data_IF_331927497195
#
_entry.id   IF_331927497195
#
_cell.length_a   1.000
_cell.length_b   1.000
_cell.length_c   1.000
_cell.angle_alpha   90.00
_cell.angle_beta   90.00
_cell.angle_gamma   90.00
#
_symmetry.space_group_name_H-M   'P 1'
#
loop_
_entity.id
_entity.type
_entity.pdbx_description
1 polymer ?
#
# COMPACT_ATOMS: atom_id res chain seq x y z
N UNK A 1 59.91 7.85 23.50
CA UNK A 1 59.23 7.26 22.27
C UNK A 1 57.81 6.72 22.55
N UNK A 2 56.72 7.52 22.76
CA UNK A 2 55.50 6.93 23.00
C UNK A 2 54.58 6.88 22.43
N UNK A 3 53.60 5.76 21.23
CA UNK A 3 53.13 5.80 20.30
C UNK A 3 51.80 5.56 20.99
N UNK A 4 51.24 6.67 20.53
CA UNK A 4 48.97 6.57 20.45
C UNK A 4 48.95 5.50 20.08
N UNK A 5 48.37 4.57 19.99
CA UNK A 5 47.37 3.80 19.39
C UNK A 5 45.94 4.24 19.43
N UNK A 6 45.76 5.29 18.33
CA UNK A 6 44.20 5.65 18.18
C UNK A 6 43.44 4.73 17.63
N UNK A 7 43.00 4.23 18.21
CA UNK A 7 41.47 2.68 18.14
C UNK A 7 40.19 3.83 17.39
N UNK A 8 40.37 3.91 16.30
CA UNK A 8 39.15 4.51 16.03
C UNK A 8 37.72 3.48 15.61
N UNK A 9 36.96 3.21 16.63
CA UNK A 9 35.61 2.75 16.36
C UNK A 9 35.22 2.85 15.22
N UNK A 10 34.85 2.17 14.16
CA UNK A 10 33.96 2.58 13.20
C UNK A 10 32.68 1.59 13.08
N UNK A 11 31.43 2.76 14.08
CA UNK A 11 30.78 2.45 14.11
C UNK A 11 30.10 1.83 12.58
N UNK A 12 30.07 0.54 12.43
CA UNK A 12 29.22 0.19 11.24
C UNK A 12 27.98 0.06 11.14
N UNK A 13 26.70 1.75 10.92
CA UNK A 13 25.56 1.21 11.08
C UNK A 13 24.92 0.74 9.54
N UNK A 14 24.88 -0.73 9.63
CA UNK A 14 24.00 -1.62 8.52
C UNK A 14 22.67 -0.82 8.41
N UNK A 15 22.41 -0.30 7.12
CA UNK A 15 21.31 0.48 6.92
C UNK A 15 20.09 -1.01 6.36
N UNK A 16 19.30 -0.69 7.30
CA UNK A 16 18.34 -2.03 7.47
C UNK A 16 17.72 -1.65 5.76
N UNK A 17 17.82 -2.56 4.79
CA UNK A 17 17.99 -2.62 3.66
C UNK A 17 16.66 -2.13 3.79
N UNK A 18 16.49 -1.20 2.83
CA UNK A 18 15.14 -0.36 1.92
C UNK A 18 14.35 -1.72 1.18
N UNK A 19 14.80 -2.78 1.10
CA UNK A 19 13.48 -3.81 0.06
C UNK A 19 12.48 -4.45 1.38
N UNK A 20 12.72 -4.12 2.56
CA UNK A 20 11.42 -4.40 3.67
C UNK A 20 10.25 -3.73 3.49
N UNK A 21 10.32 -2.52 2.83
CA UNK A 21 9.70 -1.57 3.18
C UNK A 21 8.65 -1.12 1.64
N UNK A 22 9.24 -2.10 0.86
CA UNK A 22 8.17 -1.60 -0.45
C UNK A 22 8.13 -3.09 -1.27
N UNK A 23 6.78 -3.60 -1.40
CA UNK A 23 6.65 -4.79 -1.93
C UNK A 23 6.03 -4.58 -3.26
N UNK A 24 6.22 -5.10 -4.68
CA UNK A 24 5.90 -4.44 -5.89
C UNK A 24 4.79 -5.23 -5.57
N UNK A 25 3.18 -5.35 -6.22
CA UNK A 25 2.26 -5.45 -6.39
C UNK A 25 2.16 -6.09 -8.07
N UNK A 26 1.67 -4.78 -8.78
CA UNK A 26 1.50 -5.10 -10.50
C UNK A 26 1.50 -3.97 -11.39
N UNK A 27 1.15 -3.58 -12.39
CA UNK A 27 1.23 -2.64 -13.48
C UNK A 27 -0.52 -2.39 -13.87
N UNK A 28 -1.18 -1.32 -13.85
CA UNK A 28 -2.29 -1.50 -14.27
C UNK A 28 -2.22 -0.01 -15.33
N UNK A 29 -2.28 0.06 -16.39
CA UNK A 29 -2.00 1.50 -17.38
C UNK A 29 -0.80 1.70 -16.44
N UNK A 30 -0.40 3.02 -16.55
CA UNK A 30 0.92 3.36 -16.34
C UNK A 30 1.37 3.44 -14.64
N UNK A 31 0.45 3.17 -14.09
CA UNK A 31 0.69 2.71 -12.51
C UNK A 31 0.89 1.37 -12.38
N UNK A 32 2.34 1.50 -11.73
CA UNK A 32 2.98 0.39 -10.40
C UNK A 32 2.32 0.37 -9.52
N UNK A 33 1.79 -0.61 -8.84
CA UNK A 33 1.14 -0.75 -7.42
C UNK A 33 2.16 -1.30 -6.82
N UNK A 34 2.43 -0.53 -5.45
CA UNK A 34 3.29 -1.18 -4.16
C UNK A 34 2.68 -1.22 -2.89
N UNK A 35 3.35 -1.96 -2.05
CA UNK A 35 2.78 -2.25 -0.59
C UNK A 35 3.79 -1.22 -0.25
N UNK A 36 3.78 -0.06 0.42
CA UNK A 36 4.75 0.51 1.26
C UNK A 36 4.19 0.59 2.83
N UNK A 37 5.18 0.31 3.72
CA UNK A 37 5.31 -0.62 5.25
C UNK A 37 4.93 0.78 5.35
N UNK A 38 3.77 1.21 6.52
CA UNK A 38 3.47 2.52 7.32
C UNK A 38 4.23 2.30 8.37
N UNK A 39 4.19 3.36 9.28
CA UNK A 39 4.54 3.11 10.74
C UNK A 39 2.98 4.03 11.63
N UNK A 40 2.41 3.27 12.70
CA UNK A 40 1.49 3.71 13.49
C UNK A 40 0.46 3.36 12.77
N UNK A 41 -0.93 3.86 13.18
CA UNK A 41 -2.30 3.85 12.87
C UNK A 41 -2.46 3.29 11.32
N UNK A 42 -3.28 2.48 10.33
CA UNK A 42 -3.82 2.83 9.11
C UNK A 42 -4.91 3.70 8.59
N UNK A 43 -4.57 5.02 9.67
CA UNK A 43 -6.16 5.72 8.74
C UNK A 43 -5.43 6.40 7.52
N UNK A 44 -7.00 6.90 7.02
CA UNK A 44 -6.59 7.96 5.94
C UNK A 44 -5.33 8.45 5.57
N UNK A 45 -5.17 9.76 6.61
CA UNK A 45 -4.00 10.43 6.94
C UNK A 45 -2.82 9.83 7.18
N UNK A 46 -2.23 7.96 7.46
CA UNK A 46 -1.16 7.88 7.90
C UNK A 46 -0.90 7.48 5.97
N UNK A 47 -1.85 6.94 6.05
CA UNK A 47 -1.61 6.09 4.30
C UNK A 47 -1.11 7.03 3.20
N UNK A 48 -1.91 8.24 3.42
CA UNK A 48 -1.49 9.15 2.46
C UNK A 48 -0.31 9.49 2.75
N UNK A 49 0.34 10.06 3.98
CA UNK A 49 1.83 10.10 4.25
C UNK A 49 2.57 9.41 3.90
N UNK A 50 2.30 7.87 4.11
CA UNK A 50 3.05 7.07 3.99
C UNK A 50 3.61 7.29 2.21
N UNK A 51 2.43 6.95 1.49
CA UNK A 51 2.60 7.37 -0.35
C UNK A 51 3.43 8.45 -0.51
N UNK A 52 3.31 9.74 0.16
CA UNK A 52 4.00 11.07 -0.41
C UNK A 52 5.59 10.61 0.24
N UNK A 53 5.45 10.34 1.33
CA UNK A 53 6.70 9.85 1.77
C UNK A 53 7.87 9.16 0.97
N UNK A 54 7.53 8.07 0.78
CA UNK A 54 8.05 7.11 -0.85
C UNK A 54 7.54 7.44 -1.75
N UNK A 55 7.69 9.00 -2.62
CA UNK A 55 7.23 9.84 -3.53
C UNK A 55 6.58 9.20 -4.21
N UNK A 56 5.74 8.56 -3.96
CA UNK A 56 4.62 7.94 -5.05
C UNK A 56 2.91 8.15 -4.41
N UNK A 57 2.20 8.63 -5.96
CA UNK A 57 0.87 8.77 -6.03
C UNK A 57 -0.09 8.10 -4.87
N UNK A 58 -1.42 8.18 -5.00
CA UNK A 58 -2.27 7.80 -3.62
C UNK A 58 -3.47 6.91 -5.15
N UNK A 59 -3.19 5.73 -4.46
CA UNK A 59 -4.56 4.62 -5.22
C UNK A 59 -5.83 5.11 -3.83
N UNK A 60 -6.76 5.33 -4.54
CA UNK A 60 -8.23 5.13 -3.24
C UNK A 60 -8.68 3.80 -3.74
N UNK A 61 -9.80 3.43 -2.84
CA UNK A 61 -10.56 2.04 -2.51
C UNK A 61 -11.41 2.13 -4.35
N UNK A 62 -11.71 3.52 -4.66
CA UNK A 62 -12.45 3.39 -6.22
C UNK A 62 -11.18 3.76 -7.29
N UNK A 63 -11.27 3.30 -8.17
CA UNK A 63 -10.28 3.45 -9.08
C UNK A 63 -10.40 5.21 -9.90
N UNK A 64 -11.46 5.36 -9.74
CA UNK A 64 -11.60 6.66 -10.30
C UNK A 64 -12.76 7.68 -10.03
N UNK A 65 -13.71 8.67 -10.55
CA UNK A 65 -14.75 9.11 -10.20
C UNK A 65 -16.03 8.72 -11.02
N UNK A 66 -16.26 7.56 -10.25
CA UNK A 66 -17.04 6.60 -10.71
C UNK A 66 -18.90 7.93 -10.16
N UNK A 67 -20.00 7.02 -10.26
CA UNK A 67 -21.28 8.26 -9.71
C UNK A 67 -21.23 7.58 -8.14
N UNK A 68 -20.38 7.07 -7.50
CA UNK A 68 -20.61 6.57 -6.02
C UNK A 68 -19.10 6.85 -5.23
N UNK A 69 -19.05 7.25 -3.93
CA UNK A 69 -18.28 7.82 -3.14
C UNK A 69 -16.98 6.74 -3.15
N UNK A 70 -16.07 7.19 -2.42
CA UNK A 70 -14.49 6.95 -1.98
C UNK A 70 -13.77 7.03 -3.36
N UNK A 71 -14.07 7.70 -3.65
CA UNK A 71 -12.61 8.17 -4.61
C UNK A 71 -12.48 9.91 -4.59
N UNK A 72 -11.36 10.50 -4.68
CA UNK A 72 -11.00 11.93 -4.26
C UNK A 72 -9.97 12.58 -5.31
N UNK A 73 -10.06 13.93 -5.69
CA UNK A 73 -9.46 14.53 -6.55
C UNK A 73 -7.90 14.29 -6.26
N UNK A 74 -7.30 14.35 -5.30
CA UNK A 74 -5.86 13.50 -4.80
C UNK A 74 -5.73 12.31 -5.36
N UNK A 75 -6.18 11.22 -5.39
CA UNK A 75 -6.14 9.78 -6.11
C UNK A 75 -5.79 9.98 -7.74
N UNK A 76 -4.87 8.64 -7.69
CA UNK A 76 -4.66 8.03 -9.59
C UNK A 76 -5.98 7.65 -9.93
N UNK A 77 -5.82 7.75 -11.05
CA UNK A 77 -6.81 6.95 -12.24
C UNK A 77 -6.70 6.35 -12.98
N UNK A 78 -7.17 4.78 -12.77
CA UNK A 78 -6.83 3.85 -13.63
C UNK A 78 -8.31 3.40 -14.44
N UNK A 79 -7.76 2.27 -15.78
CA UNK A 79 -8.77 1.88 -16.18
C UNK A 79 -9.05 0.48 -15.51
N UNK A 80 -10.11 -0.12 -15.39
CA UNK A 80 -10.00 -1.80 -15.62
C UNK A 80 -11.56 -2.10 -15.05
N UNK A 81 -11.87 -3.34 -15.51
CA UNK A 81 -13.27 -3.88 -15.36
C UNK A 81 -13.85 -3.45 -13.73
N UNK A 82 -13.03 -3.67 -12.91
CA UNK A 82 -13.30 -3.46 -11.47
C UNK A 82 -13.20 -1.70 -11.03
N UNK A 83 -14.24 -1.59 -9.92
CA UNK A 83 -14.38 -0.53 -9.65
C UNK A 83 -13.42 -0.41 -8.60
N UNK A 84 -13.65 -1.34 -7.73
CA UNK A 84 -12.97 -1.44 -6.16
C UNK A 84 -11.44 -1.59 -6.57
N UNK A 85 -10.68 -0.74 -6.51
CA UNK A 85 -9.16 -1.10 -6.78
C UNK A 85 -8.35 -2.28 -5.90
N UNK A 86 -8.71 -2.89 -4.56
CA UNK A 86 -8.42 -4.00 -4.47
C UNK A 86 -8.76 -5.33 -5.42
N UNK A 87 -10.01 -5.16 -5.64
CA UNK A 87 -10.22 -5.94 -6.81
C UNK A 87 -9.76 -6.21 -8.10
N UNK A 88 -9.37 -4.77 -8.93
CA UNK A 88 -8.90 -4.70 -9.76
C UNK A 88 -7.15 -5.49 -9.88
N UNK A 89 -6.40 -5.40 -8.16
CA UNK A 89 -5.25 -5.82 -8.15
C UNK A 89 -5.55 -7.67 -7.91
N UNK A 90 -6.19 -7.67 -7.03
CA UNK A 90 -6.93 -9.18 -7.59
C UNK A 90 -7.26 -10.04 -8.18
N UNK A 91 -7.48 -9.22 -9.24
CA UNK A 91 -7.78 -9.76 -10.75
C UNK A 91 -6.48 -9.71 -11.53
N UNK A 92 -5.51 -8.80 -11.57
CA UNK A 92 -4.36 -9.40 -11.86
C UNK A 92 -3.48 -9.40 -11.75
N UNK A 93 -3.37 -9.86 -10.29
CA UNK A 93 -2.59 -10.81 -9.07
C UNK A 93 -3.05 -12.47 -8.86
N UNK A 94 -4.13 -12.53 -8.97
CA UNK A 94 -4.66 -13.88 -8.52
C UNK A 94 -5.78 -14.42 -9.52
N UNK A 95 -5.91 -13.94 -10.50
CA UNK A 95 -7.01 -14.18 -11.49
C UNK A 95 -8.60 -13.82 -10.99
N UNK A 96 -8.83 -13.21 -10.03
CA UNK A 96 -9.93 -13.20 -9.20
C UNK A 96 -10.23 -11.80 -8.49
N UNK A 97 -11.59 -11.36 -8.67
CA UNK A 97 -12.10 -10.37 -8.09
C UNK A 97 -13.08 -10.11 -7.44
N UNK A 98 -13.44 -10.78 -7.09
CA UNK A 98 -14.37 -11.13 -5.50
C UNK A 98 -13.79 -10.77 -4.33
N UNK A 99 -14.57 -10.75 -3.27
CA UNK A 99 -14.38 -10.80 -1.71
C UNK A 99 -13.21 -9.68 -1.54
N UNK A 100 -13.55 -8.20 -2.45
CA UNK A 100 -12.67 -7.24 -1.48
C UNK A 100 -11.22 -7.30 -1.72
N UNK A 101 -10.41 -7.91 -2.26
CA UNK A 101 -9.09 -8.33 -2.24
C UNK A 101 -9.02 -9.47 -1.20
N UNK A 102 -9.20 -10.03 -0.29
CA UNK A 102 -8.88 -10.80 0.94
C UNK A 102 -9.04 -12.31 0.72
N UNK A 103 -8.95 -12.53 -0.81
CA UNK A 103 -8.84 -13.67 -1.47
C UNK A 103 -7.55 -14.00 -2.09
N UNK A 104 -6.65 -12.76 -1.76
CA UNK A 104 -5.48 -13.22 -2.84
C UNK A 104 -4.69 -12.48 -1.90
N UNK A 105 -3.72 -13.84 -1.60
CA UNK A 105 -2.96 -13.18 -0.70
C UNK A 105 -1.54 -12.56 -0.61
N UNK A 106 -1.16 -12.01 -2.37
CA UNK A 106 -0.53 -10.71 -2.22
C UNK A 106 -0.74 -9.59 -1.29
N UNK A 107 -2.17 -9.49 -1.24
CA UNK A 107 -2.78 -8.31 -0.93
C UNK A 107 -3.10 -8.48 0.66
N UNK A 108 -2.36 -9.20 1.27
CA UNK A 108 -2.48 -9.44 2.43
C UNK A 108 -1.92 -8.29 3.32
N UNK A 109 -2.74 -7.91 4.76
CA UNK A 109 -2.57 -6.41 5.07
C UNK A 109 -2.27 -5.26 4.83
N UNK A 110 -2.76 -5.02 3.54
CA UNK A 110 -2.88 -3.89 2.58
C UNK A 110 -3.87 -3.10 2.65
N UNK A 111 -3.71 -1.63 2.95
CA UNK A 111 -4.44 -1.12 3.26
C UNK A 111 -4.90 0.57 2.03
N UNK A 112 -6.03 0.74 1.50
CA UNK A 112 -6.12 1.88 0.52
C UNK A 112 -6.63 2.90 1.11
N UNK A 113 -6.57 4.42 0.27
CA UNK A 113 -7.35 5.36 0.82
C UNK A 113 -9.07 5.21 0.57
N UNK A 114 -9.75 5.52 1.63
CA UNK A 114 -11.17 5.07 1.81
C UNK A 114 -11.89 6.93 1.61
N UNK A 115 -12.04 7.55 0.96
CA UNK A 115 -12.21 8.95 0.45
C UNK A 115 -13.50 8.74 1.13
N UNK A 116 -13.77 10.04 2.34
CA UNK A 116 -14.99 10.40 2.67
C UNK A 116 -15.48 9.10 4.21
N UNK A 117 -14.03 9.06 4.72
CA UNK A 117 -13.99 8.12 5.78
C UNK A 117 -13.20 8.88 6.70
N UNK A 118 -13.37 8.26 7.81
CA UNK A 118 -12.28 8.70 8.92
C UNK A 118 -10.76 7.59 8.71
N UNK A 119 -11.24 6.33 8.18
CA UNK A 119 -10.33 5.38 8.36
C UNK A 119 -9.80 4.98 6.81
N UNK A 120 -8.74 4.12 6.80
CA UNK A 120 -8.51 3.48 5.54
C UNK A 120 -9.34 2.26 5.44
N UNK A 121 -9.58 1.58 3.82
CA UNK A 121 -9.69 0.45 4.26
C UNK A 121 -9.43 -0.56 4.03
N UNK A 122 -8.84 -1.78 4.56
CA UNK A 122 -7.97 -2.56 4.32
C UNK A 122 -8.30 -4.16 4.18
N UNK A 123 -7.77 -5.24 3.90
CA UNK A 123 -7.97 -6.33 3.66
C UNK A 123 -6.68 -7.13 4.44
N UNK A 124 -7.41 -8.49 5.06
CA UNK A 124 -6.59 -9.58 5.60
C UNK A 124 -6.71 -10.98 4.58
N UNK A 125 -5.84 -11.62 4.08
CA UNK A 125 -5.86 -12.71 3.79
C UNK A 125 -6.36 -13.42 4.27
N UNK A 126 -7.76 -14.30 3.79
CA UNK A 126 -8.52 -15.61 4.41
C UNK A 126 -8.46 -16.55 3.58
N UNK A 127 -8.06 -17.48 4.12
CA UNK A 127 -7.40 -18.94 2.52
C UNK A 127 -9.67 -19.21 2.73
N UNK A 128 -10.13 -19.74 3.46
CA UNK A 128 -11.73 -19.63 3.78
C UNK A 128 -12.78 -18.51 3.44
N UNK A 129 -13.70 -19.12 2.92
CA UNK A 129 -15.11 -17.93 2.11
C UNK A 129 -15.51 -16.41 2.99
N UNK A 130 -14.93 -16.44 3.92
CA UNK A 130 -15.10 -15.04 4.33
C UNK A 130 -14.49 -14.13 3.79
N UNK A 131 -15.28 -13.07 3.83
CA UNK A 131 -14.90 -11.58 3.17
C UNK A 131 -14.36 -10.75 4.65
N UNK A 132 -13.28 -9.83 4.89
CA UNK A 132 -13.17 -9.35 5.74
C UNK A 132 -12.24 -7.80 5.26
N UNK A 133 -13.57 -6.80 5.02
CA UNK A 133 -12.89 -5.28 5.50
C UNK A 133 -12.55 -4.93 6.58
N UNK A 134 -11.19 -4.49 6.06
CA UNK A 134 -10.70 -4.23 7.39
C UNK A 134 -10.99 -2.23 7.90
N UNK A 135 -11.20 -1.83 9.03
CA UNK A 135 -10.99 -0.50 9.36
C UNK A 135 -10.07 -0.17 9.98
N UNK A 136 -9.17 0.47 8.84
CA UNK A 136 -7.60 0.58 9.06
C UNK A 136 -7.12 1.47 10.64
N UNK A 137 -8.32 2.13 11.65
CA UNK A 137 -7.83 3.07 12.79
C UNK A 137 -7.49 1.53 13.89
N UNK A 138 -8.21 0.31 13.42
CA UNK A 138 -7.56 -0.65 14.17
C UNK A 138 -6.62 -1.36 14.42
N UNK A 139 -5.90 -0.91 13.08
CA UNK A 139 -4.78 -1.76 12.68
C UNK A 139 -3.31 -0.80 13.07
N UNK A 140 -2.28 -0.94 13.22
CA UNK A 140 -1.17 -0.70 13.16
C UNK A 140 0.04 -1.20 12.21
N UNK A 141 1.03 -0.68 11.79
CA UNK A 141 2.53 -0.85 10.92
C UNK A 141 2.05 -1.60 9.96
N UNK A 142 1.19 -1.51 9.63
CA UNK A 142 0.45 -2.55 7.96
C UNK A 142 1.15 -1.82 7.11
N UNK A 143 0.14 -2.13 5.77
CA UNK A 143 1.08 -1.52 4.04
C UNK A 143 -0.04 -0.53 3.71
N UNK A 144 0.60 0.28 3.38
CA UNK A 144 -0.31 1.55 2.44
C UNK A 144 -0.19 0.96 0.98
N UNK A 145 -1.48 0.87 0.42
CA UNK A 145 -0.95 1.01 -0.96
C UNK A 145 -0.72 2.24 -1.89
N UNK A 146 0.08 2.10 -2.57
CA UNK A 146 0.28 3.20 -3.33
C UNK A 146 0.97 3.13 -4.79
N UNK A 147 1.10 3.60 -5.35
CA UNK A 147 1.27 3.80 -6.95
C UNK A 147 2.25 5.10 -7.49
N UNK A 148 3.17 4.44 -8.03
CA UNK A 148 4.20 5.04 -9.09
C UNK A 148 4.18 5.16 -9.96
N UNK A 149 4.37 5.99 -11.05
CA UNK A 149 4.38 6.63 -12.26
C UNK A 149 5.52 5.08 -12.75
N UNK A 150 4.65 4.63 -13.89
CA UNK A 150 5.58 3.70 -14.65
C UNK A 150 5.80 4.39 -15.88
N UNK A 151 7.30 4.76 -16.04
CA UNK A 151 8.10 5.69 -16.52
C UNK A 151 8.45 3.95 -17.92
N UNK A 152 7.68 3.83 -18.84
CA UNK A 152 8.27 2.88 -20.10
C UNK A 152 9.94 3.35 -20.56
#
# INVERSE_FOLDING_TARGET
>A
MWKFLLLIAAVIVWPGSAQDQQVYLTTIDNWSFWKIRATGPMTNANVKATCKAAGMKLPCYRRGRDKWGWWAPGCIKFHHAEYITLNALSGELCGRTSGYGSRCQPLDETFVYAAGRDSAFGVEYMSDNAVLGLKGANYNNMYALCAGEDVA
#
